data_IF_614757490848
#
_entry.id   IF_614757490848
#
_cell.length_a   1.000
_cell.length_b   1.000
_cell.length_c   1.000
_cell.angle_alpha   90.00
_cell.angle_beta   90.00
_cell.angle_gamma   90.00
#
_symmetry.space_group_name_H-M   'P 1'
#
loop_
_entity.id
_entity.type
_entity.pdbx_description
1 polymer ?
#
# COMPACT_ATOMS: atom_id res chain seq x y z
N UNK A 1 -35.75 10.68 16.09
CA UNK A 1 -34.89 11.69 15.14
C UNK A 1 -33.58 11.00 15.22
N UNK A 2 -33.37 10.31 13.50
CA UNK A 2 -32.13 9.64 13.12
C UNK A 2 -31.94 10.99 12.28
N UNK A 3 -31.12 11.72 12.21
CA UNK A 3 -29.57 12.25 11.03
C UNK A 3 -28.58 12.84 11.10
N UNK A 4 -27.49 12.54 10.75
CA UNK A 4 -25.92 13.01 10.67
C UNK A 4 -25.39 12.38 11.34
N UNK A 5 -24.54 11.25 10.56
CA UNK A 5 -23.26 11.38 10.45
C UNK A 5 -22.75 10.60 9.06
N UNK A 6 -22.43 11.59 8.31
CA UNK A 6 -21.78 11.46 6.87
C UNK A 6 -21.33 12.72 6.48
N UNK A 7 -19.84 13.46 6.41
CA UNK A 7 -19.42 14.19 6.35
C UNK A 7 -17.75 14.04 6.66
N UNK A 8 -16.69 13.81 6.24
CA UNK A 8 -15.45 14.29 6.54
C UNK A 8 -14.49 12.91 5.44
N UNK A 9 -14.58 12.96 4.22
CA UNK A 9 -13.57 12.42 2.93
C UNK A 9 -12.72 13.82 2.82
N UNK A 10 -11.36 13.93 3.80
CA UNK A 10 -10.48 15.08 2.91
C UNK A 10 -9.93 14.83 1.79
N UNK A 11 -9.96 15.86 0.61
CA UNK A 11 -9.55 15.86 -0.53
C UNK A 11 -8.31 15.83 -0.17
N UNK A 12 -7.36 15.41 -0.64
CA UNK A 12 -5.74 15.77 -1.15
C UNK A 12 -5.80 15.63 -2.57
N UNK A 13 -5.81 16.51 -3.19
CA UNK A 13 -5.48 17.47 -4.57
C UNK A 13 -3.80 17.45 -4.74
N UNK A 14 -3.60 16.59 -5.96
CA UNK A 14 -1.81 16.02 -6.19
C UNK A 14 -2.34 17.58 -7.35
N UNK A 15 -1.76 18.63 -8.11
CA UNK A 15 -2.17 19.58 -8.60
C UNK A 15 -1.31 19.23 -9.96
N UNK A 16 -1.33 18.73 -11.57
CA UNK A 16 -0.53 18.80 -12.30
C UNK A 16 -1.07 19.69 -13.08
N UNK A 17 -0.20 20.48 -13.73
CA UNK A 17 -0.33 21.64 -14.75
C UNK A 17 -0.06 21.30 -15.54
N UNK A 18 -1.40 21.06 -16.92
CA UNK A 18 -1.44 20.65 -18.41
C UNK A 18 -1.72 21.84 -18.80
N UNK A 19 -0.85 22.95 -20.01
CA UNK A 19 -1.58 23.55 -20.76
C UNK A 19 -2.22 22.73 -21.61
N UNK A 20 -3.43 23.21 -22.48
CA UNK A 20 -3.82 22.99 -23.71
C UNK A 20 -5.19 23.16 -24.06
N UNK A 21 -5.87 24.17 -24.31
CA UNK A 21 -7.11 24.53 -25.08
C UNK A 21 -7.75 23.60 -26.14
N UNK A 22 -8.65 22.91 -25.74
CA UNK A 22 -9.92 22.44 -26.67
C UNK A 22 -11.28 22.12 -25.56
N UNK A 23 -12.08 22.71 -26.25
CA UNK A 23 -13.40 22.82 -26.07
C UNK A 23 -13.91 21.65 -26.17
N UNK A 24 -14.28 20.51 -25.55
CA UNK A 24 -15.46 19.29 -26.11
C UNK A 24 -15.97 19.68 -24.70
N UNK A 25 -17.62 19.31 -24.34
CA UNK A 25 -18.22 19.15 -23.41
C UNK A 25 -18.53 17.84 -22.92
N UNK A 26 -17.37 17.61 -22.13
CA UNK A 26 -17.85 15.83 -21.63
C UNK A 26 -18.09 16.54 -20.33
N UNK A 27 -19.09 16.03 -19.98
CA UNK A 27 -19.99 15.49 -18.34
C UNK A 27 -18.64 15.00 -17.78
N UNK A 28 -18.04 15.87 -16.46
CA UNK A 28 -17.60 15.74 -15.64
C UNK A 28 -17.89 14.40 -14.57
N UNK A 29 -17.81 13.39 -15.15
CA UNK A 29 -17.54 12.27 -14.24
C UNK A 29 -16.39 12.11 -13.60
N UNK A 30 -16.51 12.84 -11.90
CA UNK A 30 -15.36 12.60 -11.56
C UNK A 30 -14.46 11.53 -11.47
N UNK A 31 -13.64 11.09 -12.18
CA UNK A 31 -12.52 10.23 -11.93
C UNK A 31 -12.34 8.91 -10.87
N UNK A 32 -13.03 8.34 -10.58
CA UNK A 32 -13.24 7.28 -9.66
C UNK A 32 -12.17 6.65 -9.23
N UNK A 33 -11.81 6.97 -8.10
CA UNK A 33 -10.37 6.85 -7.37
C UNK A 33 -10.32 5.54 -6.42
N UNK A 34 -9.56 4.82 -6.91
CA UNK A 34 -9.56 3.79 -5.91
C UNK A 34 -8.40 3.50 -4.87
N UNK A 35 -8.14 3.03 -3.86
CA UNK A 35 -7.13 3.26 -2.85
C UNK A 35 -6.81 1.80 -2.37
N UNK A 36 -5.83 1.38 -2.03
CA UNK A 36 -5.56 0.09 -0.84
C UNK A 36 -6.29 0.26 0.67
N UNK A 37 -6.98 -0.75 0.97
CA UNK A 37 -7.58 -0.27 2.69
C UNK A 37 -6.16 -0.02 3.20
N UNK A 38 -6.05 0.77 4.32
CA UNK A 38 -4.64 1.73 5.20
C UNK A 38 -4.45 0.71 5.78
N UNK A 39 -2.95 0.85 6.53
CA UNK A 39 -2.23 -0.25 6.86
C UNK A 39 -2.89 -0.64 8.01
N UNK A 40 -3.11 0.39 9.54
CA UNK A 40 -3.91 0.51 10.45
C UNK A 40 -5.17 -0.24 10.69
N UNK A 41 -6.04 -0.08 9.21
CA UNK A 41 -7.23 -0.83 9.37
C UNK A 41 -7.16 -2.56 8.67
N UNK A 42 -5.96 -2.53 7.89
CA UNK A 42 -5.74 -3.92 7.52
C UNK A 42 -5.13 -5.06 8.27
N UNK A 43 -3.88 -4.67 8.81
CA UNK A 43 -3.44 -5.37 9.83
C UNK A 43 -3.90 -5.79 11.29
N UNK A 44 -3.92 -6.60 12.10
CA UNK A 44 -4.13 -6.72 13.21
C UNK A 44 -3.11 -6.69 14.24
N UNK A 45 -2.77 -6.14 15.43
CA UNK A 45 -1.67 -5.74 16.38
C UNK A 45 -1.45 -7.35 16.72
N UNK A 46 -0.20 -7.87 16.58
CA UNK A 46 0.21 -9.38 17.86
C UNK A 46 -0.14 -9.00 18.73
N UNK A 47 -0.09 -10.06 19.86
CA UNK A 47 -0.26 -10.07 21.15
C UNK A 47 1.71 -10.06 21.37
N UNK A 48 1.63 -9.30 22.42
CA UNK A 48 3.57 -9.74 23.34
C UNK A 48 3.08 -11.00 23.64
N UNK A 49 4.36 -11.36 23.25
CA UNK A 49 4.83 -13.01 23.67
C UNK A 49 6.04 -12.97 24.59
N UNK A 50 7.03 -11.84 24.41
CA UNK A 50 7.89 -11.87 25.06
C UNK A 50 9.21 -11.65 24.70
N UNK A 51 10.19 -12.34 25.36
CA UNK A 51 11.84 -12.34 24.70
C UNK A 51 12.27 -12.99 23.41
N UNK A 52 12.50 -11.87 22.58
CA UNK A 52 12.76 -12.12 20.82
C UNK A 52 11.65 -11.84 20.29
N UNK A 53 10.54 -11.52 20.45
CA UNK A 53 9.87 -11.24 19.19
C UNK A 53 9.95 -10.30 18.33
N UNK A 54 10.34 -10.58 17.16
CA UNK A 54 10.33 -9.40 16.07
C UNK A 54 9.17 -8.81 15.53
N UNK A 55 8.90 -7.28 15.26
CA UNK A 55 8.12 -6.69 15.18
C UNK A 55 8.16 -5.68 14.21
N UNK A 56 7.19 -5.03 13.42
CA UNK A 56 6.85 -3.90 12.76
C UNK A 56 6.58 -3.04 13.85
N UNK A 57 6.49 -1.54 14.37
CA UNK A 57 5.84 -0.86 15.54
C UNK A 57 4.83 0.32 14.74
N UNK A 58 3.42 0.18 14.71
CA UNK A 58 2.94 1.11 14.06
C UNK A 58 2.42 1.93 14.97
N UNK A 59 2.14 3.03 14.84
CA UNK A 59 1.25 4.08 15.65
C UNK A 59 -0.26 4.58 15.13
N UNK A 60 -1.03 3.77 15.98
CA UNK A 60 -2.56 4.51 15.14
C UNK A 60 -2.86 5.56 14.52
N UNK A 61 -2.55 6.41 15.84
CA UNK A 61 -3.12 7.52 15.83
C UNK A 61 -2.32 9.07 14.77
N UNK A 62 -1.13 8.31 14.81
CA UNK A 62 -0.56 9.12 13.88
C UNK A 62 -0.29 8.43 12.42
N UNK A 63 -0.70 7.10 11.65
CA UNK A 63 -0.79 6.69 10.83
C UNK A 63 0.79 6.27 10.50
N UNK A 64 1.67 6.30 11.29
CA UNK A 64 3.36 6.24 10.80
C UNK A 64 3.83 4.79 12.16
N UNK A 65 5.13 4.66 11.22
CA UNK A 65 6.01 3.32 11.93
C UNK A 65 6.93 3.99 12.47
N UNK A 66 7.57 3.11 13.48
CA UNK A 66 9.51 3.62 14.15
C UNK A 66 10.03 3.02 13.06
N UNK A 67 10.77 3.95 12.86
CA UNK A 67 12.08 3.82 11.77
C UNK A 67 12.95 3.76 13.42
N UNK A 68 14.59 3.13 12.68
CA UNK A 68 15.34 3.24 13.25
C UNK A 68 16.10 4.88 13.62
N UNK A 69 15.74 5.55 13.42
CA UNK A 69 15.68 6.79 13.63
C UNK A 69 14.98 8.04 14.10
N UNK A 70 15.15 9.25 14.60
CA UNK A 70 14.10 10.05 15.78
C UNK A 70 12.78 10.30 15.29
N UNK A 71 12.80 9.92 13.52
CA UNK A 71 11.75 10.17 12.75
C UNK A 71 10.68 9.44 12.79
N UNK A 72 9.66 9.08 12.63
CA UNK A 72 9.02 8.07 11.78
C UNK A 72 8.84 8.34 10.42
N UNK A 73 8.78 7.12 9.99
CA UNK A 73 7.95 6.79 8.13
C UNK A 73 6.69 6.52 8.18
N UNK A 74 5.73 6.79 6.69
CA UNK A 74 4.96 6.25 6.40
C UNK A 74 4.87 5.33 5.59
N UNK A 75 5.33 5.15 4.91
CA UNK A 75 5.62 3.17 4.55
C UNK A 75 6.39 2.60 5.54
N UNK A 76 5.47 1.16 5.37
CA UNK A 76 6.08 0.06 6.22
C UNK A 76 6.94 -0.70 5.16
N UNK A 77 7.16 -0.25 4.12
CA UNK A 77 8.87 -0.71 3.35
C UNK A 77 9.76 0.19 3.96
N UNK A 78 9.89 1.09 4.65
CA UNK A 78 10.81 1.85 5.18
C UNK A 78 11.16 1.93 6.45
N UNK A 79 9.95 1.22 7.16
CA UNK A 79 10.29 0.53 8.63
C UNK A 79 11.47 -0.52 8.90
N UNK A 80 11.72 -0.01 10.06
CA UNK A 80 12.77 -1.16 10.72
C UNK A 80 12.18 -2.49 11.27
N UNK A 81 12.50 -3.61 11.60
CA UNK A 81 11.94 -4.48 12.46
C UNK A 81 12.50 -4.00 14.07
N UNK A 82 11.76 -4.77 15.10
CA UNK A 82 12.20 -4.39 16.38
C UNK A 82 11.99 -5.60 17.00
N UNK A 83 13.24 -5.80 18.10
CA UNK A 83 13.18 -7.28 18.75
C UNK A 83 12.73 -6.67 20.25
N UNK A 84 11.53 -7.19 20.58
CA UNK A 84 11.33 -7.14 21.84
C UNK A 84 12.19 -8.15 22.59
N UNK A 85 12.75 -7.37 24.01
CA UNK A 85 13.64 -8.44 25.02
C UNK A 85 12.81 -8.47 26.18
N UNK A 86 12.40 -8.91 27.47
CA UNK A 86 11.90 -8.98 28.54
C UNK A 86 13.25 -8.25 29.40
N UNK A 87 12.57 -7.06 30.02
CA UNK A 87 13.14 -6.72 30.98
C UNK A 87 13.01 -7.22 32.36
N UNK A 88 13.32 -6.79 34.15
CA UNK A 88 12.98 -6.72 35.16
C UNK A 88 12.21 -6.29 35.68
N UNK A 89 11.33 -7.02 35.95
CA UNK A 89 9.71 -6.56 36.95
C UNK A 89 8.61 -6.75 35.74
N UNK A 90 8.54 -7.45 35.11
CA UNK A 90 7.21 -7.30 33.72
C UNK A 90 7.56 -6.10 32.75
N UNK A 91 8.90 -5.48 32.93
CA UNK A 91 8.63 -4.19 31.52
C UNK A 91 9.57 -5.17 30.34
N UNK A 92 9.58 -4.45 29.49
CA UNK A 92 10.54 -4.68 27.78
C UNK A 92 11.42 -3.52 27.70
N UNK A 93 11.83 -4.24 26.81
CA UNK A 93 12.76 -3.39 26.17
C UNK A 93 12.89 -3.43 24.84
N UNK A 94 13.06 -2.53 23.51
CA UNK A 94 13.30 -2.28 22.33
C UNK A 94 14.52 -2.58 21.75
N UNK A 95 14.77 -3.04 20.52
CA UNK A 95 16.04 -3.03 19.91
C UNK A 95 15.99 -3.06 18.49
N UNK A 96 15.87 -1.97 17.71
CA UNK A 96 15.72 -1.53 16.61
C UNK A 96 16.86 -2.79 15.51
N UNK A 97 16.52 -3.57 14.89
CA UNK A 97 17.34 -4.69 14.23
C UNK A 97 18.04 -4.10 12.76
N UNK A 98 18.67 -2.71 13.24
CA UNK A 98 19.56 -1.91 12.45
C UNK A 98 21.24 -2.12 12.78
N UNK A 99 21.81 -1.50 11.95
CA UNK A 99 23.26 -1.37 12.26
C UNK A 99 23.86 -0.99 13.86
N UNK A 100 23.29 0.21 14.31
CA UNK A 100 23.50 0.74 15.47
C UNK A 100 22.89 0.09 16.72
N UNK A 101 21.92 -0.65 16.52
CA UNK A 101 20.90 -1.49 17.68
C UNK A 101 20.36 -0.23 18.06
N UNK A 102 20.25 0.53 17.67
CA UNK A 102 19.44 1.56 18.47
C UNK A 102 18.20 1.36 18.96
N UNK A 103 17.40 2.04 20.17
CA UNK A 103 16.52 1.76 21.46
C UNK A 103 15.75 2.41 21.38
N UNK A 104 14.17 2.29 22.05
CA UNK A 104 13.16 3.09 22.51
C UNK A 104 13.81 3.41 24.14
N UNK A 105 14.12 4.70 23.78
CA UNK A 105 14.47 5.49 24.96
C UNK A 105 13.14 6.76 25.67
N UNK A 106 12.81 6.53 26.84
CA UNK A 106 12.23 6.70 27.55
C UNK A 106 12.73 7.48 28.86
N UNK A 107 13.34 8.79 29.44
CA UNK A 107 13.53 8.82 30.45
C UNK A 107 13.53 10.39 31.27
N UNK A 108 13.68 10.77 32.73
CA UNK A 108 13.60 12.01 33.02
C UNK A 108 15.21 11.72 33.37
N UNK A 109 15.49 12.95 32.59
CA UNK A 109 16.73 13.38 32.40
C UNK A 109 17.05 14.55 32.48
N UNK A 110 18.62 14.75 32.76
CA UNK A 110 18.93 16.28 32.73
C UNK A 110 19.32 17.17 31.24
N UNK A 111 18.51 18.02 31.48
CA UNK A 111 19.12 19.12 29.62
C UNK A 111 19.77 19.95 29.86
N UNK A 112 21.36 19.68 29.50
CA UNK A 112 22.00 20.85 29.67
C UNK A 112 21.40 21.73 28.57
N UNK A 113 20.47 21.71 27.50
CA UNK A 113 20.55 23.23 26.98
C UNK A 113 19.69 24.42 27.87
N UNK A 114 18.70 23.58 28.68
CA UNK A 114 17.64 24.20 29.21
C UNK A 114 18.25 24.22 31.28
N UNK A 115 19.27 23.69 31.52
CA UNK A 115 19.70 23.80 32.63
C UNK A 115 18.63 22.90 33.74
N UNK A 116 17.83 22.26 33.24
CA UNK A 116 16.47 21.34 33.91
C UNK A 116 16.51 20.14 33.89
N UNK A 117 15.91 19.28 34.40
CA UNK A 117 15.33 17.58 34.45
C UNK A 117 14.21 17.93 33.60
N UNK A 118 14.04 17.08 32.35
CA UNK A 118 12.82 17.04 31.74
C UNK A 118 12.65 15.55 31.69
N UNK A 119 11.12 15.34 30.99
CA UNK A 119 10.92 13.61 30.42
C UNK A 119 12.02 14.16 28.81
N UNK A 120 11.95 13.06 28.57
CA UNK A 120 12.84 13.03 26.86
C UNK A 120 12.07 11.40 26.58
N UNK A 121 11.47 11.18 25.13
CA UNK A 121 11.75 9.99 24.14
C UNK A 121 11.79 10.38 23.06
N UNK A 122 12.77 9.21 22.98
CA UNK A 122 13.45 9.36 21.50
C UNK A 122 14.43 7.95 20.72
N UNK A 123 14.62 7.62 19.65
CA UNK A 123 15.44 6.75 19.57
C UNK A 123 17.02 6.80 19.51
N UNK A 124 17.51 5.97 20.61
CA UNK A 124 18.92 6.04 20.69
C UNK A 124 19.81 4.99 20.86
N UNK A 125 21.04 4.78 20.49
CA UNK A 125 21.93 3.73 20.79
C UNK A 125 21.84 3.07 22.00
N UNK A 126 22.34 1.89 21.88
CA UNK A 126 21.84 1.24 23.07
C UNK A 126 22.45 1.56 24.13
N UNK A 127 23.26 1.84 24.72
CA UNK A 127 23.70 2.50 25.67
C UNK A 127 21.85 3.55 26.55
N UNK A 128 21.41 3.67 25.82
CA UNK A 128 20.01 4.49 26.20
C UNK A 128 19.04 3.61 26.20
N UNK A 129 18.68 2.59 26.52
CA UNK A 129 17.52 1.49 26.70
C UNK A 129 16.59 2.13 28.00
N UNK A 130 15.39 2.17 27.29
CA UNK A 130 14.69 2.01 29.08
C UNK A 130 13.79 1.06 29.08
N UNK A 131 13.74 0.41 30.36
CA UNK A 131 12.34 -0.32 30.74
C UNK A 131 11.33 -0.06 30.67
N UNK A 132 10.45 -0.37 29.61
CA UNK A 132 9.01 0.17 29.14
C UNK A 132 8.04 -0.80 29.64
N UNK A 133 6.99 -0.43 29.88
CA UNK A 133 6.03 -0.56 30.69
C UNK A 133 5.02 -1.30 29.33
N UNK A 134 4.52 -1.95 28.65
CA UNK A 134 3.25 -2.62 27.62
C UNK A 134 1.67 -2.50 28.63
N UNK A 135 1.44 -1.79 28.10
CA UNK A 135 -0.39 -1.99 28.44
C UNK A 135 -1.43 -1.74 27.06
N UNK A 136 -2.63 -2.76 27.60
CA UNK A 136 -3.62 -2.69 26.60
C UNK A 136 -3.89 -0.73 25.88
N UNK A 137 -3.90 -0.57 24.66
CA UNK A 137 -4.26 0.46 24.30
C UNK A 137 -5.60 1.09 23.92
N UNK A 138 -5.84 2.23 23.59
CA UNK A 138 -7.45 2.36 23.60
C UNK A 138 -8.05 1.84 22.35
N UNK A 139 -7.19 1.54 21.44
CA UNK A 139 -7.67 0.89 20.04
C UNK A 139 -7.50 -0.61 20.23
N UNK A 140 -8.50 -1.24 19.61
CA UNK A 140 -8.51 -2.64 19.32
C UNK A 140 -7.16 -3.09 19.34
N UNK A 141 -6.62 -4.49 19.74
CA UNK A 141 -5.54 -4.86 19.65
C UNK A 141 -4.13 -3.51 19.69
N UNK A 142 -4.36 -2.74 20.09
CA UNK A 142 -3.21 -1.50 20.20
C UNK A 142 -2.69 -1.97 21.79
N UNK A 143 -1.26 -0.93 22.23
CA UNK A 143 -0.70 -1.36 23.24
C UNK A 143 -0.17 -0.10 23.61
N UNK A 144 -0.21 0.48 24.72
CA UNK A 144 0.70 1.84 25.20
C UNK A 144 1.95 1.48 25.55
N UNK A 145 2.80 2.18 25.38
CA UNK A 145 4.38 1.91 25.95
C UNK A 145 4.49 3.15 26.90
N UNK A 146 5.11 2.70 27.98
CA UNK A 146 5.05 3.61 29.31
C UNK A 146 6.51 3.91 29.92
N UNK A 147 6.60 4.87 30.66
CA UNK A 147 7.48 4.44 32.02
C UNK A 147 7.28 5.26 32.83
N UNK A 148 7.21 4.51 33.83
CA UNK A 148 6.64 5.22 35.42
C UNK A 148 8.10 5.72 36.27
N UNK A 149 8.45 6.33 36.76
CA UNK A 149 9.43 7.25 37.86
C UNK A 149 9.10 7.70 38.87
N UNK A 150 9.51 7.72 40.23
CA UNK A 150 9.46 8.22 41.06
C UNK A 150 10.58 9.66 41.60
N UNK A 151 9.87 11.01 41.15
CA UNK A 151 10.52 11.97 41.27
C UNK A 151 10.83 12.62 42.35
N UNK A 152 10.04 11.89 43.82
CA UNK A 152 10.16 12.24 44.35
C UNK A 152 11.27 11.52 45.64
N UNK A 153 11.17 11.24 46.99
CA UNK A 153 12.27 10.97 47.92
C UNK A 153 11.07 9.48 47.83
N UNK A 154 12.20 8.44 49.29
CA UNK A 154 11.72 7.40 49.33
C UNK A 154 10.57 7.57 50.31
N UNK A 155 10.82 8.79 51.52
CA UNK A 155 9.47 9.05 52.07
C UNK A 155 8.46 10.28 51.37
N UNK A 156 8.81 10.47 50.54
CA UNK A 156 7.85 11.78 49.85
C UNK A 156 7.54 10.99 48.28
N UNK A 157 7.40 10.15 47.85
CA UNK A 157 7.38 9.66 47.01
C UNK A 157 6.30 10.49 45.29
N UNK A 158 6.36 10.36 44.67
CA UNK A 158 5.84 11.14 43.48
C UNK A 158 6.11 10.40 42.21
N UNK A 159 5.38 9.64 41.73
CA UNK A 159 5.63 8.94 40.81
C UNK A 159 4.47 9.29 39.76
N UNK A 160 5.45 9.63 38.78
CA UNK A 160 5.31 10.03 37.03
C UNK A 160 5.22 9.24 36.03
N UNK A 161 4.23 8.71 35.61
CA UNK A 161 3.90 8.17 34.15
C UNK A 161 3.96 9.04 33.03
N UNK A 162 4.75 8.27 32.19
CA UNK A 162 4.83 9.25 31.00
C UNK A 162 4.60 7.97 29.53
N UNK A 163 4.25 8.23 28.36
CA UNK A 163 3.37 7.44 27.60
C UNK A 163 4.20 7.82 26.25
N UNK A 164 4.84 7.01 25.68
CA UNK A 164 5.95 6.70 24.26
C UNK A 164 4.80 7.41 23.26
N UNK A 165 4.81 8.77 22.62
CA UNK A 165 3.97 9.15 21.84
C UNK A 165 4.35 9.82 20.92
N UNK A 166 3.75 9.48 19.32
CA UNK A 166 4.29 10.29 18.51
C UNK A 166 3.60 11.78 18.50
N UNK A 167 4.50 13.32 17.86
CA UNK A 167 4.45 14.29 18.10
C UNK A 167 5.08 15.24 16.82
N UNK A 168 4.18 15.04 16.00
CA UNK A 168 4.73 15.56 14.95
C UNK A 168 5.09 14.42 13.72
N UNK A 169 7.09 14.81 13.46
CA UNK A 169 7.39 13.60 12.88
C UNK A 169 8.16 13.19 13.56
N UNK A 170 8.34 13.05 15.44
CA UNK A 170 9.12 12.67 16.34
C UNK A 170 8.32 12.14 17.57
N UNK A 171 9.11 11.88 18.39
CA UNK A 171 8.53 11.34 19.51
C UNK A 171 8.80 12.86 21.08
N UNK A 172 7.08 12.44 21.63
CA UNK A 172 7.52 12.74 23.15
C UNK A 172 7.02 11.90 24.35
N UNK A 173 7.64 12.27 25.60
CA UNK A 173 6.82 11.58 26.75
C UNK A 173 5.75 12.15 27.51
N UNK A 174 4.62 12.10 26.65
CA UNK A 174 3.35 12.45 27.15
C UNK A 174 2.68 11.98 28.59
N UNK A 175 2.12 12.81 29.30
CA UNK A 175 1.80 13.06 30.93
C UNK A 175 0.13 12.34 30.57
N UNK A 176 -0.52 12.02 29.66
CA UNK A 176 -2.00 11.43 29.03
C UNK A 176 -1.54 10.35 27.75
N UNK A 177 -1.88 9.01 28.22
CA UNK A 177 -2.30 8.47 26.84
C UNK A 177 -3.33 8.64 25.71
N UNK A 178 -3.06 8.87 24.38
CA UNK A 178 -3.96 9.32 23.59
C UNK A 178 -3.88 8.00 22.53
N UNK A 179 -4.68 8.25 21.52
CA UNK A 179 -4.89 7.51 20.06
C UNK A 179 -2.97 7.67 19.55
N UNK A 180 -2.40 8.65 19.83
CA UNK A 180 -1.04 8.63 19.49
C UNK A 180 -0.07 7.87 20.27
N UNK A 181 -0.30 7.68 21.09
CA UNK A 181 0.14 6.55 22.39
C UNK A 181 -0.04 5.09 21.96
N UNK A 182 -1.19 5.14 21.16
CA UNK A 182 -1.32 3.60 20.58
C UNK A 182 -0.75 2.96 19.18
N UNK A 183 0.08 1.90 19.90
CA UNK A 183 0.32 1.04 19.01
C UNK A 183 0.20 -0.41 18.52
N UNK A 184 0.08 -0.44 17.17
CA UNK A 184 0.01 -2.06 17.04
C UNK A 184 1.36 -2.66 16.51
N UNK A 185 1.67 -4.01 16.78
CA UNK A 185 3.13 -5.03 16.66
C UNK A 185 2.37 -5.45 15.57
N UNK A 186 3.13 -5.29 14.41
CA UNK A 186 3.47 -6.27 12.96
C UNK A 186 3.99 -7.44 12.91
N UNK A 187 3.80 -8.79 12.64
CA UNK A 187 4.72 -9.42 12.40
C UNK A 187 5.32 -9.34 11.15
N UNK A 188 6.26 -9.95 10.70
CA UNK A 188 6.74 -9.54 9.15
C UNK A 188 5.81 -10.50 8.17
N UNK A 189 4.84 -11.68 8.60
CA UNK A 189 4.38 -12.00 7.54
C UNK A 189 3.50 -11.22 7.19
N UNK A 190 2.61 -10.52 8.37
CA UNK A 190 1.49 -9.62 7.74
C UNK A 190 1.78 -8.35 7.58
N UNK A 191 3.12 -8.13 7.62
CA UNK A 191 3.95 -6.61 6.45
C UNK A 191 4.15 -7.20 5.02
N UNK A 192 4.40 -8.42 5.17
CA UNK A 192 4.82 -9.18 3.39
C UNK A 192 3.58 -9.03 2.27
N UNK A 193 2.50 -10.18 3.32
CA UNK A 193 1.76 -9.84 2.80
C UNK A 193 0.75 -8.53 2.47
N UNK A 194 0.85 -7.67 3.43
CA UNK A 194 0.15 -5.95 3.19
C UNK A 194 1.06 -5.44 1.66
N UNK A 195 2.32 -5.86 1.76
CA UNK A 195 3.27 -4.90 0.56
C UNK A 195 2.65 -5.85 -0.46
N UNK A 196 2.28 -7.29 -0.50
CA UNK A 196 1.93 -8.03 -1.58
C UNK A 196 0.70 -6.88 -1.95
N UNK A 197 -0.30 -6.97 -1.47
CA UNK A 197 -1.70 -6.59 -1.47
C UNK A 197 -1.70 -5.27 -2.08
N UNK A 198 -0.85 -4.81 -1.48
CA UNK A 198 -0.64 -3.09 -2.18
C UNK A 198 0.30 -2.93 -3.56
N UNK A 199 1.23 -3.97 -3.53
CA UNK A 199 1.91 -4.18 -5.02
C UNK A 199 0.74 -4.41 -6.11
N UNK A 200 -0.03 -5.77 -5.71
CA UNK A 200 -0.54 -6.46 -6.85
C UNK A 200 -2.42 -5.57 -6.98
N UNK A 201 -2.55 -4.57 -6.04
CA UNK A 201 -3.96 -3.65 -5.93
C UNK A 201 -3.01 -2.28 -7.25
N UNK A 202 -2.24 -2.00 -6.81
CA UNK A 202 -1.82 -0.52 -7.35
C UNK A 202 -1.40 -1.07 -9.56
N UNK A 203 -1.17 -2.65 -9.31
CA UNK A 203 -0.79 -2.88 -10.49
C UNK A 203 -2.20 -3.13 -11.49
N UNK A 204 -2.99 -3.34 -10.83
CA UNK A 204 -4.20 -3.50 -11.23
C UNK A 204 -5.08 -2.25 -11.65
N UNK A 205 -5.06 -0.99 -10.89
CA UNK A 205 -5.55 0.00 -10.36
C UNK A 205 -4.47 0.82 -12.08
N UNK A 206 -3.08 0.64 -12.48
CA UNK A 206 -2.59 1.05 -13.02
C UNK A 206 -3.43 1.05 -14.50
N UNK A 207 -4.17 -0.31 -14.64
CA UNK A 207 -4.66 -0.34 -15.84
C UNK A 207 -5.40 -0.02 -16.59
N UNK A 208 -6.45 0.89 -15.29
CA UNK A 208 -6.98 1.88 -15.79
C UNK A 208 -6.99 3.24 -16.90
N UNK A 209 -6.15 3.32 -16.89
CA UNK A 209 -5.60 4.50 -17.77
C UNK A 209 -5.15 3.82 -18.98
N UNK A 210 -4.93 2.31 -19.22
CA UNK A 210 -4.57 2.06 -20.78
C UNK A 210 -5.51 1.92 -21.49
N UNK A 211 -5.14 2.84 -22.59
CA UNK A 211 -5.42 2.82 -23.66
C UNK A 211 -6.40 1.81 -24.69
N UNK A 212 -5.69 0.06 -24.07
CA UNK A 212 -6.94 -0.65 -25.03
C UNK A 212 -8.13 -1.29 -24.17
N UNK A 213 -7.34 -1.32 -22.38
CA UNK A 213 -8.32 -1.46 -21.39
C UNK A 213 -9.55 -0.32 -21.25
N UNK A 214 -9.40 0.62 -21.62
CA UNK A 214 -10.44 1.75 -21.32
C UNK A 214 -11.76 1.56 -22.53
N UNK A 215 -11.41 1.05 -23.98
CA UNK A 215 -12.22 0.95 -24.87
C UNK A 215 -12.73 -0.51 -24.77
N UNK A 216 -12.71 -1.01 -23.74
CA UNK A 216 -13.19 -2.19 -23.02
C UNK A 216 -14.13 -2.76 -21.94
N UNK A 217 -15.20 -1.54 -22.27
CA UNK A 217 -16.17 -1.33 -21.16
C UNK A 217 -16.68 -2.61 -20.19
N UNK A 218 -16.25 -3.74 -20.44
CA UNK A 218 -16.78 -5.46 -20.22
C UNK A 218 -15.83 -5.19 -18.89
N UNK A 219 -14.39 -5.40 -19.96
CA UNK A 219 -12.88 -5.50 -18.76
C UNK A 219 -12.45 -3.76 -18.26
N UNK A 220 -12.68 -2.93 -18.06
CA UNK A 220 -12.78 -1.93 -17.33
C UNK A 220 -13.82 -2.16 -16.11
N UNK A 221 -14.76 -2.45 -16.45
CA UNK A 221 -16.36 -2.65 -15.56
C UNK A 221 -15.54 -3.69 -14.69
N UNK A 222 -14.95 -5.15 -14.62
CA UNK A 222 -14.49 -5.95 -13.73
C UNK A 222 -13.47 -5.44 -12.92
N UNK A 223 -12.53 -4.92 -14.19
CA UNK A 223 -11.44 -4.05 -12.97
C UNK A 223 -12.10 -3.18 -11.85
N UNK A 224 -13.16 -2.42 -12.11
CA UNK A 224 -13.41 -1.17 -11.05
C UNK A 224 -14.33 -2.45 -9.82
N UNK A 225 -14.65 -2.96 -10.24
CA UNK A 225 -15.64 -4.13 -9.43
C UNK A 225 -14.48 -4.87 -8.45
N UNK A 226 -13.41 -5.61 -9.13
CA UNK A 226 -12.56 -6.37 -8.28
C UNK A 226 -11.75 -5.20 -7.51
N UNK A 227 -11.48 -4.24 -7.41
CA UNK A 227 -10.77 -3.06 -7.29
C UNK A 227 -11.73 -2.36 -5.80
N UNK A 228 -13.24 -1.83 -6.36
CA UNK A 228 -14.19 -2.02 -5.24
C UNK A 228 -13.93 -3.30 -3.81
N UNK A 229 -14.18 -4.19 -4.58
CA UNK A 229 -14.54 -5.25 -3.35
C UNK A 229 -13.54 -5.80 -2.38
N UNK A 230 -11.86 -5.37 -2.98
CA UNK A 230 -11.02 -5.30 -1.61
C UNK A 230 -10.63 -4.31 -1.51
N UNK A 231 -11.05 -3.00 -1.36
CA UNK A 231 -10.36 -1.85 -0.75
C UNK A 231 -12.11 -1.48 0.13
N UNK A 232 -13.14 -1.94 0.02
CA UNK A 232 -14.20 -1.98 1.45
C UNK A 232 -13.74 -2.19 3.00
N UNK A 233 -14.23 -1.79 3.65
CA UNK A 233 -13.98 -1.66 4.86
C UNK A 233 -13.77 -3.13 5.77
N UNK A 234 -14.08 -3.90 5.43
CA UNK A 234 -14.33 -5.39 5.80
C UNK A 234 -12.86 -5.97 5.41
N UNK A 235 -12.02 -5.56 4.41
CA UNK A 235 -10.88 -6.39 3.81
C UNK A 235 -9.92 -5.94 4.56
N UNK A 236 -9.35 -7.30 5.42
CA UNK A 236 -8.04 -7.12 6.03
C UNK A 236 -6.99 -8.49 5.87
N UNK A 237 -5.99 -8.80 7.12
CA UNK A 237 -4.90 -9.53 6.83
C UNK A 237 -5.71 -11.46 6.77
N UNK A 238 -6.62 -10.84 7.13
CA UNK A 238 -7.61 -12.30 7.57
C UNK A 238 -8.15 -12.66 6.44
N UNK A 239 -8.62 -11.68 4.95
CA UNK A 239 -8.88 -11.73 3.89
C UNK A 239 -7.84 -11.82 2.91
N UNK A 240 -6.95 -11.81 3.13
CA UNK A 240 -5.38 -11.67 2.33
C UNK A 240 -5.57 -12.48 1.01
N UNK A 241 -5.99 -14.25 1.34
CA UNK A 241 -5.42 -14.98 0.11
C UNK A 241 -6.68 -14.65 -0.67
N UNK A 242 -7.98 -14.68 -0.37
CA UNK A 242 -8.82 -14.31 -0.97
C UNK A 242 -9.01 -13.06 -2.03
N UNK A 243 -8.22 -11.93 -1.80
CA UNK A 243 -8.03 -10.91 -2.32
C UNK A 243 -7.23 -10.90 -3.59
N UNK A 244 -6.20 -11.75 -2.56
CA UNK A 244 -5.05 -11.57 -3.62
C UNK A 244 -5.38 -12.98 -4.93
N UNK A 245 -6.04 -13.53 -4.66
CA UNK A 245 -6.91 -14.71 -5.76
C UNK A 245 -7.59 -13.69 -6.77
N UNK A 246 -8.31 -12.64 -6.15
CA UNK A 246 -9.18 -12.37 -7.06
C UNK A 246 -8.29 -10.62 -7.73
N UNK A 247 -7.26 -10.59 -7.13
CA UNK A 247 -6.54 -9.46 -7.77
C UNK A 247 -5.68 -10.07 -8.89
N UNK A 248 -4.78 -11.15 -8.55
CA UNK A 248 -4.12 -12.43 -9.65
C UNK A 248 -5.56 -12.51 -10.85
N UNK A 249 -6.69 -13.09 -10.57
CA UNK A 249 -7.16 -13.38 -11.40
C UNK A 249 -7.90 -12.36 -12.52
N UNK A 250 -7.76 -11.08 -11.96
CA UNK A 250 -8.08 -10.21 -12.74
C UNK A 250 -6.96 -9.70 -13.86
N UNK A 251 -5.68 -9.73 -13.24
CA UNK A 251 -4.83 -9.37 -13.34
C UNK A 251 -4.17 -10.42 -15.22
N UNK A 252 -4.47 -11.49 -14.32
CA UNK A 252 -4.54 -12.53 -15.55
C UNK A 252 -5.14 -12.12 -16.98
N UNK A 253 -6.79 -11.91 -16.98
CA UNK A 253 -7.46 -11.39 -17.78
C UNK A 253 -6.93 -10.24 -18.75
N UNK A 254 -6.39 -9.63 -17.86
CA UNK A 254 -6.25 -8.42 -18.28
C UNK A 254 -5.31 -8.50 -19.45
N UNK A 255 -4.17 -9.18 -19.00
CA UNK A 255 -2.56 -9.80 -19.70
C UNK A 255 -3.20 -10.50 -20.39
N UNK A 256 -3.49 -11.75 -20.06
CA UNK A 256 -4.42 -12.33 -22.09
C UNK A 256 -4.92 -10.84 -23.24
N UNK A 257 -6.14 -10.55 -22.44
CA UNK A 257 -6.85 -9.63 -23.46
C UNK A 257 -5.59 -8.69 -24.01
N UNK A 258 -4.53 -7.87 -23.62
CA UNK A 258 -3.50 -7.43 -23.85
C UNK A 258 -2.94 -7.91 -24.95
N UNK A 259 -2.47 -8.87 -24.70
CA UNK A 259 -1.91 -9.94 -25.81
C UNK A 259 -2.50 -10.61 -27.08
N UNK A 260 -3.64 -10.57 -26.85
CA UNK A 260 -4.80 -11.27 -27.98
C UNK A 260 -4.26 -10.66 -29.10
N UNK A 261 -3.89 -10.62 -30.21
CA UNK A 261 -3.64 -10.38 -31.06
C UNK A 261 -4.81 -9.59 -31.74
N UNK A 262 -5.14 -8.68 -32.12
CA UNK A 262 -6.20 -7.33 -32.51
C UNK A 262 -5.96 -7.85 -34.17
N UNK A 263 -6.63 -8.86 -34.65
CA UNK A 263 -6.99 -8.56 -35.93
C UNK A 263 -6.28 -9.03 -36.93
N UNK A 264 -5.34 -9.48 -36.75
CA UNK A 264 -4.34 -10.25 -37.73
C UNK A 264 -4.29 -11.48 -37.38
N UNK A 265 -5.35 -12.51 -37.54
CA UNK A 265 -4.96 -14.31 -37.76
C UNK A 265 -3.38 -14.18 -38.28
N UNK A 266 -3.05 -15.26 -37.68
CA UNK A 266 -1.50 -15.42 -38.23
C UNK A 266 -1.71 -16.01 -39.79
N UNK A 267 -0.82 -14.84 -40.54
CA UNK A 267 -0.72 -15.16 -41.91
C UNK A 267 0.00 -16.83 -42.01
N UNK A 268 -0.68 -17.64 -42.22
CA UNK A 268 -0.43 -18.80 -42.14
C UNK A 268 0.69 -19.03 -44.10
N UNK A 269 2.14 -19.48 -44.05
CA UNK A 269 3.21 -19.10 -44.93
C UNK A 269 2.63 -19.82 -45.91
N UNK A 270 2.22 -19.02 -46.97
CA UNK A 270 1.74 -19.44 -48.33
C UNK A 270 3.17 -20.84 -48.58
N UNK A 271 1.99 -22.02 -49.14
CA UNK A 271 3.14 -23.10 -49.88
C UNK A 271 3.07 -22.60 -50.94
N UNK A 272 4.16 -23.07 -51.53
CA UNK A 272 4.74 -22.73 -53.09
C UNK A 272 4.01 -22.54 -54.09
N UNK A 273 3.00 -24.11 -53.72
CA UNK A 273 1.89 -24.69 -54.92
C UNK A 273 0.47 -24.07 -54.70
N UNK A 274 0.38 -22.61 -53.75
CA UNK A 274 -1.21 -22.36 -53.68
C UNK A 274 -1.29 -21.90 -54.72
N UNK A 275 -2.65 -21.40 -55.47
CA UNK A 275 -3.50 -21.11 -56.38
C UNK A 275 -4.34 -19.78 -55.89
N UNK A 276 -4.15 -18.87 -57.05
CA UNK A 276 -5.26 -17.45 -56.63
C UNK A 276 -6.62 -17.86 -56.64
N UNK A 277 -7.64 -17.92 -55.50
CA UNK A 277 -8.80 -18.75 -55.76
C UNK A 277 -9.56 -16.91 -55.91
N UNK A 278 -9.26 -15.89 -55.47
CA UNK A 278 -10.47 -14.44 -55.42
C UNK A 278 -8.87 -13.52 -55.47
N UNK A 279 -9.40 -12.59 -55.98
CA UNK A 279 -8.52 -11.15 -56.11
C UNK A 279 -9.74 -10.39 -56.00
N UNK A 280 -9.04 -9.20 -54.79
CA UNK A 280 -10.35 -8.24 -54.39
C UNK A 280 -8.78 -6.80 -53.81
N UNK A 281 -9.71 -5.23 -54.55
CA UNK A 281 -8.86 -4.36 -54.50
C UNK A 281 -8.83 -3.95 -52.77
N UNK A 282 -8.33 -3.34 -52.83
CA UNK A 282 -8.11 -2.39 -51.35
C UNK A 282 -9.54 -2.05 -50.65
N UNK A 283 -10.51 -1.80 -51.28
CA UNK A 283 -11.92 -1.64 -51.36
C UNK A 283 -13.18 -2.89 -50.70
N UNK A 284 -12.32 -4.30 -50.89
CA UNK A 284 -13.23 -5.46 -50.66
C UNK A 284 -13.82 -5.83 -52.01
N UNK A 285 -13.54 -4.78 -52.71
CA UNK A 285 -14.46 -5.56 -54.29
C UNK A 285 -13.59 -6.60 -54.82
N UNK A 286 -14.55 -7.90 -55.27
CA UNK A 286 -13.77 -8.79 -56.19
C UNK A 286 -13.46 -8.42 -57.57
N UNK A 287 -12.51 -8.99 -58.06
CA UNK A 287 -11.91 -8.38 -59.23
C UNK A 287 -11.49 -9.91 -60.11
N UNK A 288 -11.75 -9.76 -61.36
CA UNK A 288 -11.07 -10.98 -62.30
C UNK A 288 -9.80 -11.02 -62.45
N UNK A 289 -9.16 -9.91 -62.32
CA UNK A 289 -7.83 -10.15 -62.57
C UNK A 289 -6.88 -8.59 -61.81
N UNK A 290 -5.72 -9.13 -61.46
CA UNK A 290 -5.13 -7.89 -60.82
C UNK A 290 -5.24 -6.65 -61.60
N UNK A 291 -5.42 -5.70 -60.73
CA UNK A 291 -5.89 -4.20 -61.31
C UNK A 291 -4.28 -3.40 -60.84
N UNK A 292 -4.21 -1.69 -60.96
CA UNK A 292 -3.36 -0.92 -60.96
C UNK A 292 -3.81 -1.25 -59.53
N UNK A 293 -2.48 -1.32 -58.85
CA UNK A 293 -2.20 -0.65 -56.92
C UNK A 293 -2.11 -2.04 -56.64
N UNK A 294 -2.94 -1.78 -55.11
CA UNK A 294 -2.89 -2.91 -53.74
C UNK A 294 -4.12 -3.80 -54.45
N UNK A 295 -3.59 -4.97 -55.26
CA UNK A 295 -4.92 -6.30 -55.07
C UNK A 295 -4.33 -7.07 -53.43
N UNK A 296 -5.42 -7.67 -53.21
CA UNK A 296 -5.51 -8.60 -51.66
C UNK A 296 -6.31 -10.00 -52.66
N UNK A 297 -5.05 -10.80 -52.25
CA UNK A 297 -5.48 -12.13 -53.43
C UNK A 297 -5.33 -13.17 -52.51
N UNK A 298 -6.77 -14.17 -52.54
CA UNK A 298 -6.78 -15.43 -51.59
C UNK A 298 -6.47 -16.48 -52.22
N UNK A 299 -5.78 -17.48 -51.69
CA UNK A 299 -5.30 -18.44 -52.13
C UNK A 299 -5.95 -19.75 -51.96
N UNK A 300 -5.87 -21.15 -52.55
CA UNK A 300 -6.21 -22.37 -52.33
C UNK A 300 -6.10 -22.83 -51.39
N UNK A 301 -5.03 -22.78 -50.20
CA UNK A 301 -4.64 -22.86 -48.98
C UNK A 301 -5.18 -21.95 -47.74
N UNK A 302 -6.06 -21.10 -48.44
CA UNK A 302 -6.48 -20.23 -47.43
C UNK A 302 -5.71 -19.03 -47.11
N UNK A 303 -4.49 -18.86 -47.18
CA UNK A 303 -3.91 -17.72 -46.78
C UNK A 303 -4.34 -16.51 -47.87
N UNK A 304 -3.53 -15.32 -47.67
CA UNK A 304 -3.83 -14.15 -48.35
C UNK A 304 -2.74 -13.57 -48.73
N UNK A 305 -2.49 -12.84 -49.69
CA UNK A 305 -1.33 -12.17 -50.59
C UNK A 305 -1.49 -10.91 -50.74
N UNK A 306 -0.86 -9.74 -50.38
CA UNK A 306 -0.99 -8.55 -51.09
C UNK A 306 0.12 -8.46 -52.13
N UNK A 307 -0.43 -8.03 -53.14
CA UNK A 307 0.21 -8.19 -54.76
C UNK A 307 0.13 -6.55 -55.06
N UNK A 308 1.56 -5.51 -55.61
CA UNK A 308 1.19 -4.52 -55.83
C UNK A 308 1.42 -4.56 -57.73
N UNK A 309 0.43 -3.87 -58.51
CA UNK A 309 0.58 -4.06 -59.49
C UNK A 309 0.51 -2.77 -60.01
#
# INVERSE_FOLDING_TARGET
MKLMANAAKGLMLAAFMAVGTTTVNAQNESAETFAPVKVGDWVKGEEVTGNGQEVYIYNVGAGTFISGTSATVKDIKEANTWTITDGSNGTHTFACNNSTADRIHMNYESDFTHWAKRWVADIRKKSGASNINIEKGSTENSYTLSVTKNLGTNMFPNYQTRYFTVNGTGYEAASTATTNSDWLFISTKQKDAYVDYVNSFNEVDSYLTNEKVEKDESLLAKIKEVLTKVSDAGHSFATYDGDKAKLTGILDEIKNFLNTPTGIETIKPATDNAEATAIYDVNGVRQNSLTKGINIVKMSDGTTKKIIK
#
